data_IF_467111723261
#
_entry.id   IF_467111723261
#
_cell.length_a   1.000
_cell.length_b   1.000
_cell.length_c   1.000
_cell.angle_alpha   90.00
_cell.angle_beta   90.00
_cell.angle_gamma   90.00
#
_symmetry.space_group_name_H-M   'P 1'
#
loop_
_entity.id
_entity.type
_entity.pdbx_description
1 polymer ?
#
# COMPACT_ATOMS: atom_id res chain seq x y z
N UNK A 1 -11.54 1.66 30.01
CA UNK A 1 -10.93 1.13 28.57
C UNK A 1 -11.90 0.02 28.13
N UNK A 2 -12.18 -0.04 26.34
CA UNK A 2 -13.52 -0.46 26.20
C UNK A 2 -13.20 -1.71 25.81
N UNK A 3 -11.68 -2.33 25.60
CA UNK A 3 -11.28 -3.54 25.10
C UNK A 3 -9.35 -3.40 25.99
N UNK A 4 -9.42 -4.05 27.01
CA UNK A 4 -7.77 -3.85 27.99
C UNK A 4 -7.01 -4.71 27.19
N UNK A 5 -7.53 -5.58 26.66
CA UNK A 5 -6.41 -6.90 25.86
C UNK A 5 -5.98 -6.56 24.79
N UNK A 6 -6.78 -5.86 23.67
CA UNK A 6 -6.38 -5.20 22.21
C UNK A 6 -5.53 -3.84 22.70
N UNK A 7 -5.62 -3.34 23.74
CA UNK A 7 -5.02 -2.14 24.53
C UNK A 7 -3.50 -2.90 24.24
N UNK A 8 -2.97 -3.81 25.34
CA UNK A 8 -1.87 -4.39 25.50
C UNK A 8 -1.30 -4.88 24.38
N UNK A 9 -1.78 -5.25 23.12
CA UNK A 9 -1.45 -6.27 22.60
C UNK A 9 -1.11 -5.34 20.72
N UNK A 10 -2.35 -4.11 20.77
CA UNK A 10 -2.24 -3.56 19.41
C UNK A 10 -1.02 -2.30 19.39
N UNK A 11 -0.98 -2.29 17.81
CA UNK A 11 0.29 -1.29 17.97
C UNK A 11 -0.46 0.02 17.50
N UNK A 12 -0.39 0.77 18.69
CA UNK A 12 -0.50 2.11 19.01
C UNK A 12 0.13 2.87 18.11
N UNK A 13 0.84 2.56 17.59
CA UNK A 13 1.18 3.49 15.97
C UNK A 13 0.80 3.45 14.73
N UNK A 14 -0.11 2.53 14.80
CA UNK A 14 -0.61 2.58 13.62
C UNK A 14 -2.35 2.83 13.82
N UNK A 15 -2.40 4.06 13.38
CA UNK A 15 -4.06 4.86 13.55
C UNK A 15 -5.12 4.11 13.33
N UNK A 16 -5.16 3.65 12.25
CA UNK A 16 -6.18 2.83 11.24
C UNK A 16 -6.59 1.62 12.00
N UNK A 17 -5.39 0.87 12.65
CA UNK A 17 -5.59 -0.31 13.49
C UNK A 17 -6.78 -0.06 15.17
N UNK A 18 -6.32 1.18 15.61
CA UNK A 18 -6.94 1.85 16.95
C UNK A 18 -7.66 2.11 16.61
N UNK A 19 -8.40 3.04 15.42
CA UNK A 19 -9.61 3.55 14.72
C UNK A 19 -10.37 2.12 14.62
N UNK A 20 -9.83 0.82 13.90
CA UNK A 20 -10.68 0.18 13.33
C UNK A 20 -11.20 -0.71 14.77
N UNK A 21 -10.69 -1.06 15.52
CA UNK A 21 -10.92 -1.56 17.04
C UNK A 21 -11.67 -0.65 18.37
N UNK A 22 -11.55 0.51 17.42
CA UNK A 22 -12.81 1.91 18.45
C UNK A 22 -14.58 1.37 18.02
N UNK A 23 -14.10 2.07 16.49
CA UNK A 23 -15.18 1.53 15.65
C UNK A 23 -15.95 -0.02 15.65
N UNK A 24 -14.99 -1.19 15.87
CA UNK A 24 -15.79 -2.24 16.38
C UNK A 24 -16.63 -2.38 17.93
N UNK A 25 -15.88 -1.93 18.78
CA UNK A 25 -16.27 -1.58 19.53
C UNK A 25 -17.19 -0.96 20.43
N UNK A 26 -17.17 -0.12 19.46
CA UNK A 26 -18.48 1.33 19.74
C UNK A 26 -19.83 0.57 18.67
N UNK A 27 -20.01 0.07 17.61
CA UNK A 27 -21.02 -0.57 16.95
C UNK A 27 -21.45 -1.88 17.55
N UNK A 28 -20.75 -2.84 18.48
CA UNK A 28 -21.23 -3.95 18.73
C UNK A 28 -21.43 -3.79 20.33
N UNK A 29 -21.04 -2.61 21.06
CA UNK A 29 -20.82 -2.71 22.26
C UNK A 29 -20.05 -3.90 22.80
N UNK A 30 -19.51 -4.25 22.04
CA UNK A 30 -18.24 -5.97 22.72
C UNK A 30 -16.63 -5.46 21.94
N UNK A 31 -15.95 -5.81 23.55
CA UNK A 31 -14.16 -5.73 23.06
C UNK A 31 -13.72 -6.33 21.72
N UNK A 32 -13.27 -6.11 20.80
CA UNK A 32 -12.32 -6.19 19.64
C UNK A 32 -12.07 -7.48 19.95
N UNK A 33 -11.32 -7.69 21.19
CA UNK A 33 -10.53 -8.87 21.18
C UNK A 33 -11.54 -9.95 21.18
N UNK A 34 -12.27 -10.15 21.52
CA UNK A 34 -13.33 -11.29 21.66
C UNK A 34 -14.04 -11.78 19.84
N UNK A 35 -13.68 -11.03 18.88
CA UNK A 35 -13.90 -11.21 17.68
C UNK A 35 -12.55 -11.89 16.93
N UNK A 36 -11.25 -11.34 17.89
CA UNK A 36 -10.29 -12.28 17.14
C UNK A 36 -10.04 -13.57 17.82
N UNK A 37 -10.85 -14.52 17.22
CA UNK A 37 -11.02 -16.16 16.82
C UNK A 37 -10.02 -16.78 16.59
N UNK A 38 -8.66 -16.74 17.17
CA UNK A 38 -7.48 -17.42 16.53
C UNK A 38 -7.87 -18.93 16.16
N UNK A 39 -9.21 -19.32 16.07
CA UNK A 39 -10.23 -20.79 15.76
C UNK A 39 -9.72 -21.24 14.48
N UNK A 40 -9.19 -21.83 13.81
CA UNK A 40 -8.57 -22.29 12.62
C UNK A 40 -10.08 -23.00 12.37
N UNK A 41 -10.96 -22.41 11.65
CA UNK A 41 -12.15 -23.06 11.07
C UNK A 41 -12.17 -24.39 10.10
N UNK A 42 -12.42 -25.60 10.58
CA UNK A 42 -12.10 -26.76 10.15
C UNK A 42 -12.83 -26.39 8.46
N UNK A 43 -12.27 -26.71 7.60
CA UNK A 43 -13.14 -26.70 5.98
C UNK A 43 -13.31 -28.32 5.64
N UNK A 44 -14.03 -28.54 4.77
CA UNK A 44 -14.24 -29.50 4.03
C UNK A 44 -13.45 -29.80 2.76
N UNK A 45 -12.15 -29.19 2.05
CA UNK A 45 -11.52 -28.76 1.66
C UNK A 45 -10.06 -28.43 1.78
N UNK A 46 -9.27 -29.27 1.33
CA UNK A 46 -7.67 -29.08 1.29
C UNK A 46 -7.25 -27.36 0.51
N UNK A 47 -6.27 -26.79 1.61
CA UNK A 47 -5.92 -25.47 0.53
C UNK A 47 -4.64 -25.45 0.08
N UNK A 48 -4.31 -25.31 -1.05
CA UNK A 48 -3.08 -25.37 -1.57
C UNK A 48 -2.62 -24.17 -1.95
N UNK A 49 -1.29 -23.69 -1.37
CA UNK A 49 -0.87 -21.83 -1.41
C UNK A 49 0.38 -22.45 -2.40
N UNK A 50 0.28 -21.27 -3.80
CA UNK A 50 1.68 -21.55 -4.65
C UNK A 50 1.87 -19.86 -4.52
N UNK A 51 2.91 -19.93 -4.31
CA UNK A 51 3.65 -18.14 -4.63
C UNK A 51 4.32 -18.46 -5.73
N UNK A 52 4.21 -17.37 -6.07
CA UNK A 52 5.28 -16.95 -7.52
C UNK A 52 6.20 -16.34 -7.41
N UNK A 53 7.77 -16.33 -7.52
CA UNK A 53 8.96 -15.69 -7.50
C UNK A 53 9.38 -15.87 -8.93
N UNK A 54 10.13 -14.85 -8.76
CA UNK A 54 10.99 -14.20 -9.95
C UNK A 54 12.94 -13.68 -9.24
N UNK A 55 13.74 -14.01 -9.90
CA UNK A 55 15.18 -13.31 -9.53
C UNK A 55 14.53 -11.85 -8.87
N UNK A 56 15.08 -11.29 -8.08
CA UNK A 56 15.07 -10.06 -7.74
C UNK A 56 15.23 -8.86 -8.85
N UNK A 57 16.32 -9.47 -9.70
CA UNK A 57 17.21 -8.11 -10.60
C UNK A 57 15.95 -8.42 -11.97
N UNK A 58 15.47 -9.43 -12.16
CA UNK A 58 14.21 -9.85 -13.73
C UNK A 58 12.97 -8.82 -12.51
N UNK A 59 12.76 -9.11 -11.32
CA UNK A 59 11.53 -8.63 -10.91
C UNK A 59 11.57 -6.75 -11.49
N UNK A 60 12.50 -6.86 -10.82
CA UNK A 60 12.67 -5.06 -10.67
C UNK A 60 12.57 -4.46 -12.17
N UNK A 61 13.56 -5.02 -13.27
CA UNK A 61 13.41 -4.94 -14.35
C UNK A 61 11.81 -4.58 -15.22
N UNK A 62 11.03 -5.84 -14.59
CA UNK A 62 9.80 -5.84 -15.22
C UNK A 62 9.10 -4.82 -14.60
N UNK A 63 9.05 -4.57 -13.26
CA UNK A 63 8.24 -3.41 -12.62
C UNK A 63 8.41 -1.79 -13.29
N UNK A 64 9.86 -1.79 -13.62
CA UNK A 64 10.42 -0.27 -14.01
C UNK A 64 9.53 -0.22 -15.64
N UNK A 65 9.91 -1.38 -16.45
CA UNK A 65 9.17 -1.58 -17.78
C UNK A 65 8.24 -1.56 -18.10
N UNK A 66 7.00 -1.76 -16.84
CA UNK A 66 5.56 -1.95 -16.84
C UNK A 66 5.02 -0.37 -16.33
N UNK A 67 5.63 -0.13 -15.43
CA UNK A 67 5.79 1.69 -14.98
C UNK A 67 5.50 2.30 -16.25
N UNK A 68 6.54 2.32 -17.11
CA UNK A 68 6.51 3.31 -18.59
C UNK A 68 5.57 2.91 -19.49
N UNK A 69 5.55 1.76 -19.45
CA UNK A 69 4.23 1.20 -20.33
C UNK A 69 2.69 1.55 -19.57
N UNK A 70 2.32 2.03 -18.26
CA UNK A 70 1.28 2.53 -17.74
C UNK A 70 1.56 4.13 -18.42
N UNK A 71 2.33 4.72 -18.55
CA UNK A 71 2.46 6.07 -18.61
C UNK A 71 2.11 5.84 -20.28
N UNK A 72 2.85 5.46 -20.87
CA UNK A 72 2.54 5.36 -22.33
C UNK A 72 0.80 5.05 -22.93
N UNK A 73 0.59 4.03 -21.90
CA UNK A 73 -1.12 3.52 -21.90
C UNK A 73 -2.16 4.60 -21.64
N UNK A 74 -1.17 5.79 -20.78
CA UNK A 74 -2.69 6.70 -20.41
C UNK A 74 -2.55 6.87 -19.09
N UNK A 75 -1.83 6.31 -18.63
CA UNK A 75 -2.06 6.74 -16.67
C UNK A 75 -2.18 7.97 -16.08
N UNK A 76 -1.57 9.11 -17.20
CA UNK A 76 -1.54 10.59 -16.94
C UNK A 76 -3.01 10.52 -17.01
N UNK A 77 -3.64 10.91 -17.99
CA UNK A 77 -4.81 11.25 -18.63
C UNK A 77 -5.66 10.41 -17.79
N UNK A 78 -5.64 9.37 -17.20
CA UNK A 78 -6.43 8.50 -16.27
C UNK A 78 -6.31 9.06 -14.75
N UNK A 79 -5.49 9.00 -14.16
CA UNK A 79 -5.13 10.00 -12.92
C UNK A 79 -6.02 11.68 -12.96
N UNK A 80 -5.70 12.49 -13.83
CA UNK A 80 -6.41 13.51 -14.05
C UNK A 80 -7.84 14.15 -14.38
N UNK A 81 -8.20 12.99 -15.42
CA UNK A 81 -10.28 12.47 -14.81
C UNK A 81 -10.19 12.10 -13.50
N UNK A 82 -9.59 11.24 -13.17
CA UNK A 82 -10.06 11.38 -11.17
C UNK A 82 -9.64 12.25 -10.27
N UNK A 83 -9.23 13.70 -10.85
CA UNK A 83 -8.69 14.40 -9.78
C UNK A 83 -9.52 14.96 -8.73
N UNK A 84 -11.32 14.85 -8.99
CA UNK A 84 -12.22 14.97 -8.07
C UNK A 84 -12.07 13.83 -6.92
N UNK A 85 -12.00 12.75 -7.07
CA UNK A 85 -11.80 11.86 -6.43
C UNK A 85 -10.63 11.61 -5.42
N UNK A 86 -9.62 12.57 -5.93
CA UNK A 86 -8.21 11.78 -4.92
C UNK A 86 -8.24 11.88 -3.65
N UNK A 87 -9.27 12.42 -3.11
CA UNK A 87 -8.91 11.95 -1.54
C UNK A 87 -9.59 10.94 -0.93
N UNK A 88 -10.28 10.13 -1.87
CA UNK A 88 -10.80 8.58 -1.88
C UNK A 88 -9.67 7.76 -1.65
N UNK A 89 -9.49 6.90 -0.54
CA UNK A 89 -8.23 5.81 0.19
C UNK A 89 -7.77 4.93 -1.21
N UNK A 90 -9.04 4.63 -1.80
CA UNK A 90 -8.66 3.69 -3.50
C UNK A 90 -7.43 4.53 -4.09
N UNK A 91 -7.51 5.83 -4.13
CA UNK A 91 -6.65 6.86 -5.25
C UNK A 91 -5.48 6.75 -4.41
N UNK A 92 -5.50 6.92 -2.72
CA UNK A 92 -4.17 7.22 -2.27
C UNK A 92 -2.96 5.86 -2.44
N UNK A 93 -2.99 5.35 -3.06
CA UNK A 93 -1.95 4.18 -4.19
C UNK A 93 -0.79 4.92 -4.62
N UNK A 94 0.03 3.56 -4.66
CA UNK A 94 1.47 4.03 -5.77
C UNK A 94 0.84 4.07 -7.27
N UNK A 95 1.21 5.38 -8.23
CA UNK A 95 0.82 5.60 -9.02
C UNK A 95 0.20 6.61 -9.54
N UNK A 96 -0.69 6.82 -8.57
CA UNK A 96 -1.97 7.85 -8.21
C UNK A 96 -1.26 9.03 -7.52
N UNK A 97 -0.45 8.97 -6.16
CA UNK A 97 -0.61 9.81 -5.15
C UNK A 97 0.84 10.08 -5.81
N UNK A 98 1.80 9.72 -6.28
CA UNK A 98 3.10 10.24 -7.47
C UNK A 98 2.55 11.17 -8.35
N UNK A 99 1.37 10.70 -8.91
CA UNK A 99 0.94 11.85 -10.33
C UNK A 99 -0.02 12.82 -9.69
N UNK A 100 -0.41 12.81 -8.99
CA UNK A 100 -1.36 14.17 -7.74
C UNK A 100 -0.21 14.55 -7.24
N UNK A 101 0.65 14.74 -6.56
CA UNK A 101 1.86 15.20 -6.17
C UNK A 101 2.77 16.10 -7.47
N UNK A 102 2.89 15.61 -8.95
CA UNK A 102 3.14 16.61 -9.56
C UNK A 102 2.32 17.42 -10.33
N UNK A 103 0.97 16.97 -10.26
CA UNK A 103 -0.10 17.90 -10.46
C UNK A 103 0.11 19.44 -8.95
N UNK A 104 0.02 19.17 -8.06
CA UNK A 104 0.46 19.88 -6.80
C UNK A 104 1.47 20.52 -7.28
N UNK A 105 2.39 20.44 -7.80
CA UNK A 105 3.67 21.20 -7.49
C UNK A 105 3.44 22.00 -9.05
N UNK A 106 2.58 21.16 -10.48
CA UNK A 106 2.60 22.25 -11.54
C UNK A 106 1.06 23.22 -11.21
N UNK A 107 0.56 23.35 -10.15
CA UNK A 107 -0.52 24.22 -9.96
C UNK A 107 0.20 25.10 -8.97
N UNK A 108 0.88 25.04 -8.60
CA UNK A 108 1.69 25.37 -7.59
C UNK A 108 1.28 25.66 -6.22
N UNK A 109 0.34 24.17 -5.96
CA UNK A 109 -0.09 24.20 -4.29
C UNK A 109 0.54 24.14 -3.43
N UNK A 110 2.18 23.49 -3.89
CA UNK A 110 3.16 22.47 -3.16
C UNK A 110 4.48 23.94 -3.68
N UNK A 111 4.91 24.17 -2.44
CA UNK A 111 6.29 25.35 -2.77
C UNK A 111 7.57 23.85 -1.99
N UNK A 112 8.63 24.49 -2.66
CA UNK A 112 9.70 23.93 -1.81
C UNK A 112 9.78 24.05 -0.19
N UNK A 113 9.26 25.52 0.09
CA UNK A 113 9.13 25.86 1.79
C UNK A 113 8.03 24.85 2.70
N UNK A 114 7.14 24.48 1.61
CA UNK A 114 6.15 23.77 2.20
C UNK A 114 5.77 22.27 1.96
N UNK A 115 7.20 21.46 1.35
CA UNK A 115 7.15 20.43 1.25
C UNK A 115 7.64 19.36 2.28
N UNK A 116 6.46 18.93 2.96
CA UNK A 116 6.36 17.59 4.03
C UNK A 116 6.62 16.65 3.36
N UNK A 117 7.97 15.78 3.44
CA UNK A 117 8.29 14.83 2.17
C UNK A 117 7.53 13.23 2.69
N UNK A 118 6.68 12.97 1.68
CA UNK A 118 5.97 11.80 2.07
C UNK A 118 6.66 10.52 2.85
N UNK A 119 7.99 10.47 2.35
CA UNK A 119 9.54 9.74 2.78
C UNK A 119 10.42 10.52 2.85
N UNK A 120 11.15 10.47 4.43
CA UNK A 120 12.10 10.74 4.39
C UNK A 120 13.25 10.97 3.28
N UNK A 121 13.83 11.86 2.47
CA UNK A 121 14.76 11.51 1.78
C UNK A 121 14.17 12.02 0.40
N UNK A 122 12.39 12.09 0.11
CA UNK A 122 11.93 12.54 -1.14
C UNK A 122 11.62 13.82 -1.29
N UNK A 123 12.55 14.69 -2.01
CA UNK A 123 12.10 15.76 -2.63
C UNK A 123 11.18 16.01 -3.20
N UNK A 124 10.38 17.20 -3.76
CA UNK A 124 9.13 17.65 -4.49
C UNK A 124 9.28 16.98 -5.52
N UNK A 125 7.65 16.20 -5.92
CA UNK A 125 7.64 15.94 -7.42
C UNK A 125 7.44 16.96 -8.18
N UNK A 126 8.95 17.12 -8.93
CA UNK A 126 9.15 18.71 -10.02
C UNK A 126 8.31 18.18 -11.56
N UNK A 127 8.08 17.17 -11.60
CA UNK A 127 8.45 16.81 -13.12
C UNK A 127 8.03 15.00 -13.22
N UNK A 128 7.24 14.41 -14.33
CA UNK A 128 6.54 13.83 -14.89
C UNK A 128 7.87 11.97 -14.63
N UNK A 129 8.96 12.52 -14.78
CA UNK A 129 10.06 11.68 -15.26
C UNK A 129 10.31 11.45 -13.41
N UNK A 130 10.23 12.56 -12.49
CA UNK A 130 10.10 12.29 -11.30
C UNK A 130 9.06 11.48 -10.36
N UNK A 131 7.62 11.33 -10.90
CA UNK A 131 6.80 11.13 -10.51
C UNK A 131 6.93 9.55 -11.14
N UNK A 132 7.40 8.85 -12.32
CA UNK A 132 7.74 7.66 -12.95
C UNK A 132 8.81 6.91 -11.89
N UNK A 133 9.61 7.92 -11.67
CA UNK A 133 11.26 7.40 -10.70
C UNK A 133 10.49 6.58 -9.03
N UNK A 134 9.52 7.73 -8.96
CA UNK A 134 9.18 7.28 -7.60
C UNK A 134 7.88 6.24 -7.33
N UNK A 135 7.63 6.26 -8.56
CA UNK A 135 6.35 4.59 -8.98
C UNK A 135 6.85 3.83 -9.19
N UNK A 136 8.06 3.07 -10.11
CA UNK A 136 9.16 2.64 -9.58
C UNK A 136 10.05 1.92 -8.90
N UNK A 137 10.70 2.55 -8.04
CA UNK A 137 10.76 2.41 -6.06
C UNK A 137 9.84 2.43 -5.43
N UNK A 138 8.25 2.71 -5.42
CA UNK A 138 7.34 2.03 -4.29
C UNK A 138 6.92 1.13 -4.94
N UNK A 139 6.78 0.98 -5.97
CA UNK A 139 6.08 -0.54 -6.27
C UNK A 139 7.49 -1.53 -5.97
N UNK A 140 8.67 -1.32 -6.36
CA UNK A 140 9.71 -2.15 -5.95
C UNK A 140 9.48 -2.88 -4.62
N UNK A 141 9.45 -1.62 -3.62
CA UNK A 141 8.76 -1.14 -1.85
C UNK A 141 8.04 -2.43 -1.72
N UNK A 142 7.00 -2.04 -2.26
CA UNK A 142 5.91 -2.84 -2.42
C UNK A 142 5.85 -4.10 -2.59
N UNK A 143 6.58 -4.36 -3.70
CA UNK A 143 6.92 -6.39 -3.88
C UNK A 143 7.86 -6.81 -2.88
N UNK A 144 8.37 -5.91 -2.60
CA UNK A 144 9.68 -6.55 -1.40
C UNK A 144 8.97 -6.47 0.03
N UNK A 145 7.70 -5.57 0.51
CA UNK A 145 6.93 -6.09 1.28
C UNK A 145 5.89 -7.38 1.07
N UNK A 146 5.49 -7.59 0.15
CA UNK A 146 4.63 -8.87 0.00
C UNK A 146 5.21 -10.29 -0.02
N UNK A 147 6.55 -10.16 -0.69
CA UNK A 147 7.54 -11.29 -0.13
C UNK A 147 7.99 -11.48 0.89
N UNK A 148 8.36 -10.65 1.77
CA UNK A 148 8.78 -10.42 3.45
C UNK A 148 7.26 -10.84 4.58
N UNK A 149 6.05 -10.55 3.80
CA UNK A 149 4.85 -10.96 4.51
C UNK A 149 4.77 -12.42 4.09
N UNK A 150 4.60 -12.89 2.85
CA UNK A 150 4.45 -14.35 2.31
C UNK A 150 5.44 -15.19 3.29
N UNK A 151 6.43 -14.93 2.75
CA UNK A 151 7.90 -15.89 3.04
C UNK A 151 7.93 -16.10 4.80
N UNK A 152 7.05 -15.63 5.54
CA UNK A 152 6.55 -16.37 6.93
C UNK A 152 5.57 -17.39 6.85
N UNK A 153 4.68 -17.74 5.79
CA UNK A 153 4.03 -18.80 5.41
C UNK A 153 4.70 -20.20 5.25
N UNK A 154 5.04 -20.77 5.93
CA UNK A 154 5.42 -22.22 5.40
C UNK A 154 4.71 -23.27 4.54
N UNK A 155 3.49 -22.97 4.68
CA UNK A 155 2.80 -23.68 3.78
C UNK A 155 2.61 -23.11 2.82
N UNK A 156 3.26 -22.48 2.24
CA UNK A 156 3.31 -21.71 0.89
C UNK A 156 4.59 -22.54 -0.10
N UNK A 157 3.89 -23.13 -1.53
CA UNK A 157 4.99 -23.94 -2.14
C UNK A 157 5.40 -22.46 -3.12
N UNK A 158 6.65 -22.34 -3.31
CA UNK A 158 7.05 -21.38 -4.02
C UNK A 158 7.53 -21.89 -5.24
N UNK A 159 7.19 -20.90 -6.35
CA UNK A 159 7.78 -21.57 -7.51
C UNK A 159 8.28 -20.45 -8.85
N UNK A 160 9.32 -20.50 -9.12
CA UNK A 160 10.20 -19.82 -9.66
C UNK A 160 10.02 -19.98 -11.52
N UNK A 161 9.59 -19.01 -11.75
CA UNK A 161 8.63 -18.08 -12.60
C UNK A 161 9.29 -16.85 -13.79
#
# INVERSE_FOLDING_TARGET
SLDPESYASIDIANGQRVVRALEVCLMTGKPFSSFKTNVSKKRDFDIEKIGLIRPRDVLYDRINRRVLQMVDDGLVDEVRSLTQYRDLAALKTVGYKEIFDWFDWQDGLVSMEGWGPTVPGDGPVTSLERAVELIQRNTRHYAKRQLSYWGRDKNIRWMEI
#
